data_IF_292600287091
#
_entry.id   IF_292600287091
#
_cell.length_a   1.000
_cell.length_b   1.000
_cell.length_c   1.000
_cell.angle_alpha   90.00
_cell.angle_beta   90.00
_cell.angle_gamma   90.00
#
_symmetry.space_group_name_H-M   'P 1'
#
loop_
_entity.id
_entity.type
_entity.pdbx_description
1 polymer ?
#
# COMPACT_ATOMS: atom_id res chain seq x y z
N UNK A 1 -23.08 -25.16 40.80
CA UNK A 1 -21.86 -24.47 40.09
C UNK A 1 -22.07 -23.89 38.67
N UNK A 2 -22.20 -22.18 38.39
CA UNK A 2 -22.03 -21.68 37.84
C UNK A 2 -20.42 -21.53 36.94
N UNK A 3 -20.56 -21.17 35.88
CA UNK A 3 -18.90 -21.18 35.24
C UNK A 3 -18.50 -19.71 35.36
N UNK A 4 -17.54 -19.69 35.99
CA UNK A 4 -16.70 -18.37 36.47
C UNK A 4 -16.63 -17.76 35.22
N UNK A 5 -16.84 -16.29 35.17
CA UNK A 5 -16.43 -15.22 34.44
C UNK A 5 -15.19 -15.33 34.18
N UNK A 6 -15.21 -15.71 32.59
CA UNK A 6 -13.84 -15.50 32.47
C UNK A 6 -13.43 -14.08 32.40
N UNK A 7 -12.75 -13.23 33.27
CA UNK A 7 -12.25 -11.57 32.91
C UNK A 7 -12.04 -11.14 31.37
N UNK A 8 -13.08 -10.53 31.36
CA UNK A 8 -13.14 -9.48 29.84
C UNK A 8 -12.17 -8.24 29.67
N UNK A 9 -10.66 -8.92 29.98
CA UNK A 9 -9.47 -8.13 29.45
C UNK A 9 -9.80 -7.15 28.39
N UNK A 10 -10.22 -6.37 29.20
CA UNK A 10 -10.63 -4.74 28.17
C UNK A 10 -9.63 -4.39 26.75
N UNK A 11 -9.55 -4.75 25.67
CA UNK A 11 -8.28 -4.31 25.25
C UNK A 11 -7.97 -3.08 24.90
N UNK A 12 -6.58 -2.20 24.85
CA UNK A 12 -6.34 -1.46 25.20
C UNK A 12 -6.60 -0.40 23.79
N UNK A 13 -7.53 0.71 23.97
CA UNK A 13 -8.24 1.72 23.02
C UNK A 13 -6.48 2.23 22.14
N UNK A 14 -6.53 1.50 21.21
CA UNK A 14 -5.66 2.24 20.36
C UNK A 14 -6.48 3.37 19.32
N UNK A 15 -5.80 4.38 19.41
CA UNK A 15 -6.44 5.59 19.08
C UNK A 15 -5.54 5.86 17.44
N UNK A 16 -4.52 5.43 17.59
CA UNK A 16 -4.02 5.50 15.97
C UNK A 16 -3.00 4.52 15.69
N UNK A 17 -2.66 4.79 14.61
CA UNK A 17 -1.36 3.51 13.89
C UNK A 17 -0.70 4.70 13.08
N UNK A 18 0.68 4.35 13.78
CA UNK A 18 2.19 4.78 12.44
C UNK A 18 2.10 3.76 11.95
N UNK A 19 1.41 3.83 10.58
CA UNK A 19 1.81 2.45 9.74
C UNK A 19 3.00 2.82 8.64
N UNK A 20 3.91 1.49 9.08
CA UNK A 20 5.56 1.87 8.51
C UNK A 20 5.84 1.83 6.86
N UNK A 21 6.12 3.13 6.16
CA UNK A 21 6.02 2.60 4.51
C UNK A 21 8.12 2.40 4.31
N UNK A 22 8.40 2.19 5.43
CA UNK A 22 9.53 1.76 4.97
C UNK A 22 9.90 0.88 5.83
N UNK A 23 11.04 0.10 4.73
CA UNK A 23 11.05 -1.40 5.91
C UNK A 23 12.19 -1.20 6.91
N UNK A 24 12.96 -0.17 7.33
CA UNK A 24 13.27 -0.04 8.42
C UNK A 24 12.98 0.14 9.65
N UNK A 25 11.57 0.62 9.55
CA UNK A 25 11.21 0.92 10.54
C UNK A 25 9.72 0.04 10.46
N UNK A 26 9.55 -0.48 11.74
CA UNK A 26 8.36 -1.05 12.50
C UNK A 26 6.84 -0.24 12.55
N UNK A 27 5.76 -1.10 12.05
CA UNK A 27 4.46 -0.50 12.31
C UNK A 27 4.20 -0.35 13.72
N UNK A 28 3.24 0.56 14.27
CA UNK A 28 2.96 1.16 15.71
C UNK A 28 1.88 0.93 16.18
N UNK A 29 1.03 0.42 16.90
CA UNK A 29 -0.56 1.67 17.82
C UNK A 29 0.32 2.02 18.82
N UNK A 30 -0.62 2.97 18.68
CA UNK A 30 -0.71 4.29 19.48
C UNK A 30 -1.75 4.28 20.78
N UNK A 31 -1.20 4.32 21.57
CA UNK A 31 -2.71 3.56 22.69
C UNK A 31 -2.14 4.57 23.60
N UNK A 32 -0.68 5.60 24.43
CA UNK A 32 -0.30 5.79 24.91
C UNK A 32 -0.79 7.49 24.72
N UNK A 33 -0.48 8.17 25.57
CA UNK A 33 -1.25 9.98 25.01
C UNK A 33 -0.11 10.75 24.17
N UNK A 34 1.22 10.52 24.52
CA UNK A 34 2.53 10.97 24.42
C UNK A 34 3.40 9.92 23.36
N UNK A 35 4.05 10.02 22.47
CA UNK A 35 5.21 9.34 21.72
C UNK A 35 6.25 9.97 21.07
N UNK A 36 7.36 9.18 22.02
CA UNK A 36 8.74 10.71 20.81
C UNK A 36 9.12 9.15 20.05
N UNK A 37 10.29 9.31 19.04
CA UNK A 37 10.87 9.13 17.82
C UNK A 37 12.25 9.64 17.78
N UNK A 38 13.02 8.93 17.60
CA UNK A 38 14.31 9.19 17.59
C UNK A 38 15.52 7.97 17.21
N UNK A 39 17.17 8.70 17.80
CA UNK A 39 17.61 7.89 18.08
C UNK A 39 18.28 7.46 19.73
N UNK A 40 17.52 8.18 20.40
CA UNK A 40 18.01 8.61 21.38
C UNK A 40 17.10 7.12 22.21
N UNK A 41 18.24 5.91 23.80
CA UNK A 41 17.24 5.11 24.21
C UNK A 41 16.51 5.52 24.77
N UNK A 42 15.98 6.94 25.35
CA UNK A 42 14.62 7.40 25.76
C UNK A 42 13.03 7.71 25.08
N UNK A 43 13.62 7.18 24.26
CA UNK A 43 12.27 7.30 23.49
C UNK A 43 11.57 6.42 23.14
N UNK A 44 9.85 6.88 23.01
CA UNK A 44 8.69 5.65 22.90
C UNK A 44 9.40 4.78 21.72
N UNK A 45 9.73 5.27 20.39
CA UNK A 45 10.00 4.43 19.38
C UNK A 45 11.57 5.01 18.80
N UNK A 46 12.43 3.87 19.14
CA UNK A 46 13.95 4.34 18.51
C UNK A 46 14.14 3.56 17.25
N UNK A 47 14.68 4.19 17.08
CA UNK A 47 15.76 4.09 15.39
C UNK A 47 17.03 3.18 16.00
N UNK A 48 16.78 2.28 15.93
CA UNK A 48 18.65 1.43 15.92
C UNK A 48 18.46 0.33 15.66
N UNK A 49 17.73 0.00 14.47
CA UNK A 49 17.57 -1.20 13.66
C UNK A 49 19.50 -1.55 13.09
N UNK A 50 19.96 -2.44 12.83
CA UNK A 50 20.97 -2.72 11.82
C UNK A 50 21.01 -2.25 10.67
N UNK A 51 20.03 -2.17 10.00
CA UNK A 51 19.64 -1.94 8.65
C UNK A 51 19.68 -0.63 8.29
N UNK A 52 19.08 0.12 9.19
CA UNK A 52 18.65 1.41 9.23
C UNK A 52 20.62 2.30 9.56
N UNK A 53 21.29 1.86 10.61
CA UNK A 53 22.39 1.92 11.06
C UNK A 53 23.47 2.36 9.95
N UNK A 54 23.43 1.16 8.87
CA UNK A 54 23.86 0.55 7.93
C UNK A 54 23.86 1.60 6.49
N UNK A 55 22.89 2.46 6.87
CA UNK A 55 22.50 3.66 5.92
C UNK A 55 23.03 5.09 6.52
N UNK A 56 23.29 5.69 5.02
CA UNK A 56 23.64 7.38 5.45
C UNK A 56 22.87 8.22 6.29
N UNK A 57 21.57 7.83 6.25
CA UNK A 57 20.19 8.32 6.58
C UNK A 57 20.17 8.33 8.11
N UNK A 58 20.91 7.02 8.59
CA UNK A 58 20.99 6.90 10.53
C UNK A 58 21.37 8.39 10.49
N UNK A 59 22.54 8.45 10.29
CA UNK A 59 23.07 10.09 11.13
C UNK A 59 22.51 11.40 10.47
N UNK A 60 21.48 11.22 9.71
CA UNK A 60 20.31 12.70 10.01
C UNK A 60 19.38 12.70 11.12
N UNK A 61 19.11 10.85 11.40
CA UNK A 61 18.20 11.19 12.79
C UNK A 61 18.63 12.31 13.97
N UNK A 62 17.53 12.21 14.22
CA UNK A 62 17.84 13.46 15.84
C UNK A 62 17.79 12.72 17.10
N UNK A 63 18.15 12.45 18.27
CA UNK A 63 17.84 11.73 19.32
C UNK A 63 17.02 11.63 19.50
N UNK A 64 15.74 12.81 19.87
CA UNK A 64 14.47 12.96 19.56
C UNK A 64 14.45 13.71 18.33
N UNK A 65 13.67 12.98 17.12
CA UNK A 65 13.27 13.65 16.17
C UNK A 65 12.01 14.13 15.96
N UNK A 66 10.97 13.42 16.06
CA UNK A 66 9.77 13.93 16.87
C UNK A 66 8.95 13.72 17.71
N UNK A 67 7.99 14.12 18.92
CA UNK A 67 6.99 13.67 19.32
C UNK A 67 5.47 14.01 18.49
N UNK A 68 4.89 12.75 18.89
CA UNK A 68 3.10 12.77 18.48
C UNK A 68 2.45 12.93 20.27
N UNK A 69 1.71 13.28 20.31
CA UNK A 69 0.62 13.89 21.52
C UNK A 69 -0.61 13.61 20.73
N UNK A 70 -1.66 13.20 21.74
CA UNK A 70 -3.13 13.22 21.65
C UNK A 70 -3.59 14.02 22.96
N UNK A 71 -4.16 14.96 22.28
CA UNK A 71 -5.30 15.82 22.60
C UNK A 71 -6.53 15.51 22.83
N UNK A 72 -7.13 14.82 24.15
CA UNK A 72 -8.47 13.99 24.75
C UNK A 72 -9.01 14.93 24.59
N UNK A 73 -8.67 16.15 24.79
CA UNK A 73 -9.82 16.95 25.58
C UNK A 73 -10.64 17.95 23.99
N UNK A 74 -9.63 18.66 23.11
CA UNK A 74 -9.92 18.95 22.06
C UNK A 74 -9.93 18.20 20.52
N UNK A 75 -9.82 16.48 20.96
CA UNK A 75 -9.36 15.62 20.05
C UNK A 75 -8.66 15.54 19.04
N UNK A 76 -7.84 16.21 19.48
CA UNK A 76 -6.90 16.40 18.26
C UNK A 76 -5.34 15.80 18.24
N UNK A 77 -5.00 15.14 17.42
CA UNK A 77 -3.63 14.59 17.49
C UNK A 77 -2.71 15.62 16.60
N UNK A 78 -1.03 15.79 17.96
CA UNK A 78 -0.45 16.81 17.27
C UNK A 78 0.95 15.72 16.91
N UNK A 79 1.74 16.34 15.62
CA UNK A 79 3.02 16.09 15.75
C UNK A 79 3.97 17.61 16.08
N UNK A 80 4.78 17.30 16.70
CA UNK A 80 6.42 18.07 17.10
C UNK A 80 7.39 17.84 16.56
N UNK A 81 7.72 18.59 15.71
CA UNK A 81 9.35 18.68 15.10
C UNK A 81 10.23 19.13 16.23
N UNK A 82 11.17 18.12 16.40
CA UNK A 82 12.10 18.22 17.99
C UNK A 82 14.08 18.28 16.89
N UNK A 83 14.16 17.52 15.77
CA UNK A 83 14.82 17.61 15.14
C UNK A 83 16.01 18.44 14.43
N UNK A 84 17.31 18.27 14.04
CA UNK A 84 17.63 19.36 13.18
C UNK A 84 17.34 19.50 11.61
N UNK A 85 17.44 18.30 10.87
CA UNK A 85 17.31 18.08 9.69
C UNK A 85 15.99 17.83 9.45
N UNK A 86 14.92 18.14 10.37
CA UNK A 86 13.61 18.94 9.78
C UNK A 86 12.18 16.91 9.90
N UNK A 87 11.12 16.98 10.39
CA UNK A 87 10.45 16.66 10.40
C UNK A 87 9.59 17.69 9.01
N UNK A 88 9.33 16.45 7.92
CA UNK A 88 8.05 16.56 6.81
C UNK A 88 6.49 15.95 7.22
N UNK A 89 5.43 16.23 7.05
CA UNK A 89 4.46 15.97 7.18
C UNK A 89 3.45 16.25 5.48
N UNK A 90 3.19 15.20 4.81
CA UNK A 90 2.47 15.44 3.20
C UNK A 90 3.67 16.38 2.49
N UNK A 91 5.06 16.27 2.74
CA UNK A 91 5.65 17.37 2.16
C UNK A 91 6.25 18.53 2.84
N UNK A 92 5.38 18.96 3.56
CA UNK A 92 5.65 19.98 4.17
C UNK A 92 6.61 20.25 5.36
N UNK A 93 8.07 20.62 5.42
CA UNK A 93 8.29 20.46 6.34
C UNK A 93 7.48 21.73 7.93
N UNK A 94 7.48 20.68 9.22
CA UNK A 94 6.96 21.57 10.48
C UNK A 94 8.07 22.52 10.79
N UNK A 95 9.41 22.42 10.94
CA UNK A 95 10.22 23.04 11.80
C UNK A 95 10.62 22.67 13.14
N UNK A 96 11.39 22.95 13.71
CA UNK A 96 12.43 22.86 14.82
C UNK A 96 11.56 23.87 15.70
N UNK A 97 11.02 22.66 16.55
CA UNK A 97 10.22 23.07 17.90
C UNK A 97 8.83 23.75 17.58
N UNK A 98 8.08 23.75 16.32
CA UNK A 98 6.83 23.81 16.03
C UNK A 98 6.09 22.44 15.63
N UNK A 99 5.02 22.52 16.44
CA UNK A 99 3.84 21.35 16.60
C UNK A 99 2.63 21.67 15.20
N UNK A 100 2.22 20.93 14.27
CA UNK A 100 1.02 20.94 13.60
C UNK A 100 -0.36 19.76 14.19
N UNK A 101 -0.94 20.00 13.67
CA UNK A 101 -1.93 18.98 13.40
C UNK A 101 -1.63 18.01 12.89
N UNK A 102 -1.77 16.56 12.94
CA UNK A 102 -1.47 15.20 12.41
C UNK A 102 -2.94 15.13 11.81
N UNK A 103 -3.14 14.92 10.39
CA UNK A 103 -4.76 14.67 9.74
C UNK A 103 -4.49 13.00 9.73
N UNK A 104 -5.61 11.96 9.74
CA UNK A 104 -5.57 10.83 8.73
C UNK A 104 -4.71 10.87 7.57
N UNK A 105 -4.72 9.91 7.58
CA UNK A 105 -3.99 9.09 5.91
C UNK A 105 -2.45 10.18 6.08
N UNK A 106 -1.80 11.32 6.98
CA UNK A 106 -0.86 11.80 6.87
C UNK A 106 0.36 11.48 6.36
N UNK A 107 1.21 11.47 5.56
CA UNK A 107 2.63 11.21 5.73
C UNK A 107 3.55 12.07 5.95
N UNK A 108 4.43 11.00 7.04
CA UNK A 108 5.83 11.41 8.32
C UNK A 108 6.66 11.29 7.12
N UNK A 109 7.65 12.38 7.23
CA UNK A 109 9.11 12.07 6.12
C UNK A 109 9.71 12.49 7.04
N UNK A 110 10.79 12.07 7.32
CA UNK A 110 12.22 12.12 8.39
C UNK A 110 13.83 12.92 8.13
N UNK A 111 14.39 14.03 7.85
CA UNK A 111 15.59 14.40 7.17
C UNK A 111 15.35 15.06 6.03
N UNK A 112 14.51 14.41 5.13
CA UNK A 112 14.28 14.72 3.75
C UNK A 112 12.84 14.91 3.45
N UNK A 113 12.41 15.54 2.68
CA UNK A 113 10.68 15.28 2.08
C UNK A 113 10.85 14.47 1.65
N UNK A 114 12.09 13.41 1.12
CA UNK A 114 12.01 12.26 0.42
C UNK A 114 11.94 11.34 0.94
N UNK A 115 12.16 11.33 2.03
CA UNK A 115 12.89 9.78 3.16
C UNK A 115 11.26 9.79 3.86
N UNK A 116 10.39 9.28 2.98
CA UNK A 116 8.82 9.05 3.63
C UNK A 116 9.18 7.68 4.56
N UNK A 117 8.25 7.49 5.81
CA UNK A 117 8.54 6.55 6.72
C UNK A 117 7.21 6.26 7.35
N UNK A 118 6.22 6.84 7.87
CA UNK A 118 5.37 6.41 8.27
C UNK A 118 3.90 7.03 7.61
N UNK A 119 2.77 6.38 7.49
CA UNK A 119 1.42 7.17 7.25
C UNK A 119 0.84 6.74 8.59
N UNK A 120 0.53 8.23 9.37
CA UNK A 120 -0.80 8.06 10.23
C UNK A 120 -2.01 7.36 9.73
N UNK A 121 -2.59 6.65 10.68
CA UNK A 121 -3.91 6.26 10.08
C UNK A 121 -4.77 6.40 12.10
N UNK A 122 -5.57 7.73 12.00
CA UNK A 122 -6.21 7.72 13.08
C UNK A 122 -8.06 5.95 12.96
N UNK A 123 -7.42 5.96 14.42
CA UNK A 123 -8.50 4.84 14.22
C UNK A 123 -10.40 4.95 14.48
N UNK A 124 -10.41 6.56 15.15
CA UNK A 124 -11.46 6.78 15.17
C UNK A 124 -12.33 7.85 13.90
N UNK A 125 -11.12 7.63 12.89
CA UNK A 125 -11.46 8.37 11.34
C UNK A 125 -13.03 7.62 11.24
N UNK A 126 -13.56 8.65 10.60
CA UNK A 126 -15.28 8.42 10.03
C UNK A 126 -15.00 6.98 8.81
N UNK A 127 -14.88 6.02 8.90
CA UNK A 127 -14.70 5.01 7.56
C UNK A 127 -15.08 5.50 6.32
N UNK A 128 -14.85 5.41 5.34
CA UNK A 128 -14.82 5.27 4.03
C UNK A 128 -16.67 4.69 3.77
N UNK A 129 -17.54 4.89 3.44
CA UNK A 129 -18.72 4.41 3.53
C UNK A 129 -19.12 3.68 2.18
N UNK A 130 -17.86 4.29 1.14
CA UNK A 130 -18.11 3.61 0.01
C UNK A 130 -17.01 2.06 -0.07
N UNK A 131 -16.30 1.63 1.23
CA UNK A 131 -15.75 0.51 0.95
C UNK A 131 -16.76 -0.37 2.24
N UNK A 132 -17.09 -1.80 1.39
CA UNK A 132 -18.10 -2.74 2.05
C UNK A 132 -16.89 -3.01 3.88
N UNK A 133 -17.95 -3.30 4.10
CA UNK A 133 -17.48 -3.88 5.27
C UNK A 133 -16.43 -5.20 5.61
N UNK A 134 -16.60 -6.11 4.81
CA UNK A 134 -15.83 -7.34 3.96
C UNK A 134 -14.31 -6.42 4.36
N UNK A 135 -14.15 -6.09 2.80
CA UNK A 135 -12.78 -5.35 2.90
C UNK A 135 -12.43 -4.27 3.99
N UNK A 136 -13.28 -3.53 4.56
CA UNK A 136 -12.76 -3.08 6.21
C UNK A 136 -12.19 -3.61 7.17
N UNK A 137 -13.16 -5.02 7.80
CA UNK A 137 -12.37 -5.94 8.60
C UNK A 137 -11.13 -6.19 8.06
N UNK A 138 -10.94 -6.39 6.87
CA UNK A 138 -9.58 -7.24 7.10
C UNK A 138 -7.80 -6.09 6.54
N UNK A 139 -8.86 -4.91 5.92
CA UNK A 139 -7.92 -4.37 5.26
C UNK A 139 -7.77 -2.16 5.63
N UNK A 140 -7.01 -1.76 6.18
CA UNK A 140 -6.87 -0.10 5.82
C UNK A 140 -6.48 0.27 5.14
N UNK A 141 -7.78 1.54 4.55
CA UNK A 141 -7.07 1.76 3.30
C UNK A 141 -6.64 3.10 3.52
N UNK A 142 -5.87 3.54 2.86
CA UNK A 142 -4.62 4.37 2.69
C UNK A 142 -4.79 5.40 1.60
N UNK A 143 -4.21 6.39 1.32
CA UNK A 143 -4.08 7.62 0.27
C UNK A 143 -3.82 6.35 -1.47
N UNK A 144 -4.39 7.12 -1.97
CA UNK A 144 -4.36 6.80 -3.76
C UNK A 144 -3.16 6.91 -4.19
N UNK A 145 -1.95 5.66 -4.64
CA UNK A 145 -0.41 5.55 -5.42
C UNK A 145 -1.11 5.52 -6.65
N UNK A 146 -2.48 5.13 -7.31
CA UNK A 146 -2.69 5.84 -8.60
C UNK A 146 -3.59 5.24 -9.18
N UNK A 147 -3.82 6.34 -10.44
CA UNK A 147 -5.09 6.24 -10.88
C UNK A 147 -5.13 5.36 -12.76
N UNK A 148 -5.50 4.06 -12.73
CA UNK A 148 -5.67 3.47 -14.06
C UNK A 148 -6.92 4.07 -14.60
N UNK A 149 -6.69 3.64 -15.78
CA UNK A 149 -7.90 3.47 -16.55
C UNK A 149 -9.35 2.68 -16.42
N UNK A 150 -9.31 1.92 -15.44
CA UNK A 150 -10.53 0.97 -14.83
C UNK A 150 -10.87 1.15 -13.01
N UNK A 151 -9.57 1.93 -12.84
CA UNK A 151 -10.46 2.89 -11.34
C UNK A 151 -8.94 3.38 -10.95
N UNK A 152 -9.34 3.64 -9.45
CA UNK A 152 -8.28 4.00 -8.42
C UNK A 152 -7.30 2.75 -7.78
N UNK A 153 -5.81 2.90 -7.97
CA UNK A 153 -5.19 1.88 -6.72
C UNK A 153 -5.08 3.12 -5.72
N UNK A 154 -4.97 2.47 -4.22
CA UNK A 154 -4.94 3.15 -3.04
C UNK A 154 -4.02 1.77 -2.72
N UNK A 155 -3.02 2.31 -1.61
CA UNK A 155 -2.29 2.04 -0.70
C UNK A 155 -2.72 1.32 0.39
N UNK A 156 -2.55 0.40 1.14
CA UNK A 156 -3.51 -0.14 1.76
C UNK A 156 -2.65 -1.61 3.10
N UNK A 157 -3.40 -1.98 4.09
CA UNK A 157 -2.71 -2.17 4.99
C UNK A 157 -3.44 -3.61 5.50
N UNK A 158 -2.63 -4.92 5.89
CA UNK A 158 -3.89 -6.02 6.42
C UNK A 158 -3.54 -5.59 8.07
N UNK A 159 -5.17 -5.39 8.73
CA UNK A 159 -5.04 -5.48 9.97
C UNK A 159 -4.52 -6.77 10.59
N UNK A 160 -3.54 -5.71 11.52
CA UNK A 160 -2.62 -7.13 12.45
C UNK A 160 -1.38 -6.92 12.43
N UNK A 161 -1.38 -7.19 11.25
CA UNK A 161 0.39 -7.23 10.89
C UNK A 161 0.89 -6.16 10.20
N UNK A 162 -0.31 -4.65 9.71
CA UNK A 162 0.27 -3.82 9.20
C UNK A 162 0.92 -4.16 8.17
N UNK A 163 1.18 -5.17 7.07
CA UNK A 163 1.74 -5.50 5.37
C UNK A 163 1.29 -4.78 4.96
N UNK A 164 1.92 -4.49 3.47
CA UNK A 164 1.82 -3.78 2.58
C UNK A 164 1.05 -3.78 1.51
N UNK A 165 0.27 -3.68 0.80
CA UNK A 165 -0.34 -4.05 -0.31
C UNK A 165 -0.63 -2.81 -1.40
N UNK A 166 -1.21 -2.96 -2.36
CA UNK A 166 -1.90 -2.30 -3.37
C UNK A 166 -3.47 -2.52 -3.43
N UNK A 167 -4.10 -1.87 -3.21
CA UNK A 167 -5.89 -2.47 -3.34
C UNK A 167 -6.25 -1.77 -4.74
N UNK A 168 -6.74 -2.15 -6.11
CA UNK A 168 -7.09 -1.86 -7.06
C UNK A 168 -8.80 -1.88 -6.90
N UNK A 169 -9.29 -0.48 -7.34
CA UNK A 169 -10.76 -0.47 -7.05
C UNK A 169 -11.41 -0.19 -8.25
N UNK A 170 -12.09 -0.86 -8.86
CA UNK A 170 -12.97 -1.22 -10.06
C UNK A 170 -14.34 -1.11 -9.81
N UNK A 171 -14.84 -0.10 -9.89
CA UNK A 171 -16.36 0.89 -9.89
C UNK A 171 -17.35 0.16 -11.25
N UNK A 172 -18.55 -1.27 -10.56
CA UNK A 172 -19.05 -1.80 -11.76
C UNK A 172 -19.86 -1.14 -12.21
N UNK A 173 -20.28 0.08 -12.20
CA UNK A 173 -20.71 1.40 -13.08
C UNK A 173 -19.90 1.73 -14.18
N UNK A 174 -19.03 1.84 -14.37
CA UNK A 174 -18.24 1.54 -16.20
C UNK A 174 -18.88 0.64 -16.80
N UNK A 175 -19.37 -0.61 -16.63
CA UNK A 175 -19.75 -1.43 -17.28
C UNK A 175 -20.83 -2.12 -17.40
N UNK A 176 -21.98 -1.02 -16.40
CA UNK A 176 -23.46 -1.78 -16.46
C UNK A 176 -24.06 -1.01 -17.73
N UNK A 177 -23.56 -1.05 -19.12
CA UNK A 177 -24.24 -0.51 -19.98
C UNK A 177 -24.90 -1.65 -21.12
N UNK A 178 -24.50 -3.06 -20.64
CA UNK A 178 -24.88 -3.78 -21.15
C UNK A 178 -25.50 -5.25 -20.59
N UNK A 179 -27.00 -5.22 -20.43
CA UNK A 179 -28.00 -6.18 -20.27
C UNK A 179 -27.56 -7.32 -19.49
N UNK A 180 -28.26 -7.57 -18.15
CA UNK A 180 -29.15 -8.71 -17.88
C UNK A 180 -28.32 -10.12 -18.00
N UNK A 181 -26.99 -10.35 -17.51
CA UNK A 181 -26.79 -11.56 -16.92
C UNK A 181 -26.54 -11.76 -15.17
N UNK A 182 -26.83 -11.19 -13.91
CA UNK A 182 -26.48 -11.06 -12.35
C UNK A 182 -26.41 -12.46 -12.05
N UNK A 183 -26.73 -13.24 -12.17
CA UNK A 183 -27.12 -14.58 -11.71
C UNK A 183 -26.08 -15.35 -11.79
N UNK A 184 -25.67 -15.64 -12.79
CA UNK A 184 -24.46 -16.81 -13.17
C UNK A 184 -23.21 -16.33 -13.06
N UNK A 185 -22.99 -15.22 -13.09
CA UNK A 185 -21.74 -14.09 -13.07
C UNK A 185 -20.73 -14.25 -11.63
N UNK A 186 -21.70 -14.68 -10.62
CA UNK A 186 -21.36 -14.56 -9.14
C UNK A 186 -20.57 -15.93 -8.89
N UNK A 187 -20.65 -17.54 -9.30
CA UNK A 187 -19.88 -18.86 -9.61
C UNK A 187 -18.51 -18.64 -10.71
N UNK A 188 -18.87 -17.93 -11.52
CA UNK A 188 -17.57 -17.87 -12.48
C UNK A 188 -16.71 -16.61 -12.35
N UNK A 189 -17.31 -16.06 -11.44
CA UNK A 189 -15.82 -14.88 -10.54
C UNK A 189 -15.07 -15.71 -9.81
N UNK A 190 -15.99 -16.50 -9.15
CA UNK A 190 -15.28 -17.45 -7.69
C UNK A 190 -14.35 -18.29 -8.10
N UNK A 191 -14.59 -18.96 -9.68
CA UNK A 191 -13.54 -19.64 -10.10
C UNK A 191 -12.07 -18.98 -10.59
N UNK A 192 -12.33 -18.04 -11.00
CA UNK A 192 -11.39 -17.07 -12.00
C UNK A 192 -11.10 -16.03 -10.50
N UNK A 193 -11.18 -15.58 -9.56
CA UNK A 193 -10.65 -15.05 -8.52
C UNK A 193 -9.77 -16.40 -7.72
N UNK A 194 -10.07 -17.57 -8.10
CA UNK A 194 -9.34 -19.04 -7.58
C UNK A 194 -7.88 -19.02 -8.52
N UNK A 195 -8.19 -18.91 -9.87
CA UNK A 195 -7.20 -19.09 -10.71
C UNK A 195 -5.98 -17.93 -10.34
N UNK A 196 -6.75 -16.88 -10.29
CA UNK A 196 -5.53 -15.61 -10.36
C UNK A 196 -4.84 -15.39 -9.31
N UNK A 197 -5.72 -16.03 -8.20
CA UNK A 197 -4.56 -16.28 -6.20
C UNK A 197 -4.01 -17.38 -6.71
N UNK A 198 -4.01 -18.16 -7.60
CA UNK A 198 -2.99 -19.53 -7.86
C UNK A 198 -1.79 -19.23 -8.10
N UNK A 199 -2.14 -18.07 -9.24
CA UNK A 199 -1.26 -17.48 -10.00
C UNK A 199 0.07 -17.08 -8.85
N UNK A 200 1.31 -17.85 -9.35
CA UNK A 200 2.50 -17.41 -8.68
C UNK A 200 3.70 -17.64 -9.28
N UNK A 201 4.30 -16.45 -10.02
CA UNK A 201 5.68 -16.64 -11.23
C UNK A 201 6.78 -15.07 -10.02
N UNK A 202 7.76 -14.86 -10.74
CA UNK A 202 8.21 -13.69 -10.36
C UNK A 202 8.23 -12.49 -11.26
N UNK A 203 7.87 -12.78 -12.24
CA UNK A 203 7.31 -11.89 -13.42
C UNK A 203 5.97 -11.67 -13.54
N UNK A 204 5.06 -11.66 -12.54
CA UNK A 204 3.63 -11.24 -12.30
C UNK A 204 3.26 -10.63 -11.23
N UNK A 205 2.43 -10.20 -11.20
CA UNK A 205 1.94 -9.70 -10.07
C UNK A 205 1.16 -10.40 -9.03
N UNK A 206 1.13 -10.70 -7.97
CA UNK A 206 0.62 -11.55 -7.44
C UNK A 206 -0.79 -10.68 -6.58
N UNK A 207 -1.83 -11.77 -6.84
CA UNK A 207 -3.04 -11.46 -6.44
C UNK A 207 -3.05 -11.90 -5.01
N UNK A 208 -3.45 -11.03 -3.79
CA UNK A 208 -3.53 -11.71 -2.60
C UNK A 208 -4.83 -11.88 -2.15
N UNK A 209 -6.21 -10.77 -2.76
CA UNK A 209 -7.44 -11.27 -2.03
C UNK A 209 -8.72 -10.54 -3.05
N UNK A 210 -9.51 -11.28 -3.25
CA UNK A 210 -10.38 -10.42 -4.54
C UNK A 210 -12.06 -10.47 -3.69
N UNK A 211 -12.65 -9.12 -3.72
CA UNK A 211 -13.57 -8.42 -2.80
C UNK A 211 -15.01 -7.87 -4.10
N UNK A 212 -15.35 -9.22 -4.21
CA UNK A 212 -16.95 -8.54 -5.30
C UNK A 212 -17.87 -8.07 -4.78
N UNK A 213 -18.39 -7.15 -5.02
CA UNK A 213 -19.51 -6.40 -3.95
C UNK A 213 -20.73 -5.86 -5.61
N UNK A 214 -22.06 -5.78 -4.91
CA UNK A 214 -22.46 -5.34 -6.08
C UNK A 214 -22.42 -3.75 -6.33
N UNK A 215 -21.29 -3.12 -6.01
CA UNK A 215 -21.27 -1.64 -6.84
C UNK A 215 -19.86 -1.43 -7.30
N UNK A 216 -18.51 -2.36 -6.96
CA UNK A 216 -17.07 -2.08 -7.09
C UNK A 216 -16.68 -3.81 -7.11
N UNK A 217 -15.47 -3.97 -7.69
CA UNK A 217 -14.54 -5.29 -7.68
C UNK A 217 -13.19 -4.46 -6.66
N UNK A 218 -12.89 -4.99 -5.56
CA UNK A 218 -11.37 -4.57 -4.75
C UNK A 218 -10.48 -5.73 -4.90
N UNK A 219 -9.28 -5.63 -5.63
CA UNK A 219 -8.33 -6.09 -5.82
C UNK A 219 -7.16 -6.35 -4.81
N UNK A 220 -6.62 -6.78 -4.06
CA UNK A 220 -5.65 -6.74 -2.96
C UNK A 220 -4.19 -7.03 -4.13
N UNK A 221 -3.57 -6.49 -4.34
CA UNK A 221 -2.34 -6.88 -4.83
C UNK A 221 -0.96 -6.39 -4.13
N UNK A 222 0.14 -7.25 -4.37
CA UNK A 222 1.17 -7.01 -4.21
C UNK A 222 1.61 -5.82 -4.47
N UNK A 223 2.29 -5.14 -2.90
CA UNK A 223 2.25 -3.70 -3.37
C UNK A 223 3.99 -3.15 -4.44
N UNK A 224 4.18 -2.65 -5.97
CA UNK A 224 5.83 -2.41 -6.31
C UNK A 224 5.73 -1.37 -6.42
N UNK A 225 7.21 -0.77 -6.18
CA UNK A 225 7.81 0.71 -5.92
C UNK A 225 8.27 1.38 -6.85
N UNK A 226 8.42 0.20 -7.79
CA UNK A 226 9.38 1.26 -9.12
C UNK A 226 8.95 1.94 -10.35
N UNK A 227 7.65 1.60 -10.25
CA UNK A 227 6.77 2.74 -10.93
C UNK A 227 6.52 1.80 -12.38
N UNK A 228 6.13 2.31 -13.65
CA UNK A 228 5.47 1.67 -14.50
C UNK A 228 6.69 1.59 -15.69
N UNK A 229 7.15 0.48 -16.34
CA UNK A 229 7.89 0.84 -17.44
C UNK A 229 7.63 1.37 -18.66
N UNK A 230 7.06 2.51 -19.03
CA UNK A 230 6.36 3.02 -20.16
C UNK A 230 7.50 4.37 -19.54
N UNK A 231 7.41 4.95 -17.71
CA UNK A 231 7.57 6.12 -17.36
C UNK A 231 9.19 5.95 -17.57
N UNK A 232 9.56 4.63 -16.89
CA UNK A 232 11.07 4.73 -17.15
C UNK A 232 11.84 4.19 -18.71
N UNK A 233 10.81 4.00 -19.71
CA UNK A 233 11.53 4.57 -21.07
C UNK A 233 11.27 6.00 -21.82
N UNK A 234 10.40 6.30 -20.99
CA UNK A 234 10.16 8.10 -21.57
C UNK A 234 11.57 8.40 -20.87
N UNK A 235 11.55 8.72 -19.64
CA UNK A 235 12.95 9.11 -18.89
C UNK A 235 14.22 9.01 -19.54
N UNK A 236 14.81 7.44 -19.65
CA UNK A 236 15.85 7.38 -20.39
C UNK A 236 16.07 7.64 -22.09
N UNK A 237 14.97 8.12 -22.22
CA UNK A 237 14.93 8.18 -24.38
C UNK A 237 14.58 6.79 -24.98
N UNK A 238 15.33 6.04 -24.37
CA UNK A 238 15.71 4.33 -25.13
C UNK A 238 16.67 3.73 -24.31
N UNK A 239 16.16 2.16 -24.04
CA UNK A 239 17.18 0.86 -23.32
C UNK A 239 18.20 0.78 -24.53
N UNK A 240 19.57 0.20 -23.96
CA UNK A 240 20.22 -0.42 -24.23
C UNK A 240 19.91 -1.42 -24.95
N UNK A 241 20.36 -2.63 -25.91
CA UNK A 241 19.84 -3.73 -25.68
C UNK A 241 20.39 -4.67 -24.90
N UNK A 242 20.75 -4.30 -23.95
CA UNK A 242 21.30 -6.07 -23.29
C UNK A 242 20.35 -5.27 -21.83
N UNK A 243 20.14 -4.04 -21.37
CA UNK A 243 18.73 -3.74 -20.22
C UNK A 243 17.44 -4.47 -21.47
N UNK A 244 17.14 -4.08 -22.64
CA UNK A 244 15.67 -4.38 -23.24
C UNK A 244 15.94 -5.81 -23.24
N UNK A 245 17.02 -6.78 -23.85
CA UNK A 245 16.83 -8.28 -23.78
C UNK A 245 16.59 -8.61 -21.90
N UNK A 246 17.05 -8.03 -21.28
CA UNK A 246 16.92 -8.47 -19.97
C UNK A 246 15.76 -8.38 -19.54
N UNK A 247 14.95 -7.31 -19.49
CA UNK A 247 13.43 -6.88 -19.20
C UNK A 247 12.09 -7.63 -20.14
N UNK A 248 12.82 -7.60 -21.48
CA UNK A 248 12.00 -8.64 -22.45
C UNK A 248 12.10 -10.01 -22.22
N UNK A 249 12.93 -10.53 -21.62
CA UNK A 249 13.33 -12.07 -21.21
C UNK A 249 12.28 -12.78 -20.38
N UNK A 250 12.13 -11.24 -18.87
CA UNK A 250 11.38 -11.60 -18.08
C UNK A 250 9.80 -11.40 -18.52
N UNK A 251 9.61 -10.60 -19.45
CA UNK A 251 8.10 -10.07 -19.97
C UNK A 251 7.66 -11.27 -20.48
N UNK A 252 8.72 -12.12 -21.43
CA UNK A 252 8.08 -13.22 -22.22
C UNK A 252 8.08 -14.36 -21.30
N UNK A 253 8.90 -14.72 -20.30
CA UNK A 253 8.70 -15.74 -19.02
C UNK A 253 7.50 -15.13 -18.65
N UNK A 254 6.80 -14.51 -17.97
CA UNK A 254 5.81 -14.49 -17.54
C UNK A 254 4.61 -14.08 -18.20
N UNK A 255 4.66 -13.71 -19.41
CA UNK A 255 3.45 -14.37 -20.72
C UNK A 255 3.22 -15.63 -20.78
N UNK A 256 4.71 -16.65 -20.86
CA UNK A 256 4.36 -17.83 -21.21
C UNK A 256 3.42 -18.79 -19.69
N UNK A 257 4.09 -18.09 -18.73
CA UNK A 257 3.34 -18.37 -17.39
C UNK A 257 2.00 -18.59 -17.40
N UNK A 258 1.08 -17.10 -17.43
CA UNK A 258 0.26 -16.78 -17.61
C UNK A 258 -1.04 -17.87 -18.71
N UNK A 259 0.05 -18.22 -20.09
CA UNK A 259 -0.62 -18.78 -21.26
C UNK A 259 -0.49 -20.52 -20.79
N UNK A 260 0.27 -20.68 -20.06
CA UNK A 260 0.94 -22.67 -19.44
C UNK A 260 -0.38 -22.52 -18.50
N UNK A 261 -1.27 -21.50 -17.79
CA UNK A 261 -2.69 -20.81 -17.26
C UNK A 261 -3.64 -21.19 -17.39
N UNK A 262 -3.65 -20.55 -18.59
CA UNK A 262 -4.97 -20.60 -19.71
C UNK A 262 -5.45 -19.04 -19.03
N UNK A 263 -4.56 -18.32 -19.33
CA UNK A 263 -5.01 -16.84 -18.97
C UNK A 263 -3.92 -15.91 -19.80
N UNK A 264 -4.85 -15.03 -21.02
CA UNK A 264 -4.48 -14.30 -22.38
C UNK A 264 -4.68 -13.24 -21.02
N UNK A 265 -3.47 -12.12 -21.62
CA UNK A 265 -3.19 -10.99 -21.00
C UNK A 265 -4.67 -10.13 -21.50
N UNK A 266 -4.37 -10.06 -22.86
CA UNK A 266 -5.27 -9.36 -23.78
C UNK A 266 -5.03 -7.48 -24.06
N UNK A 267 -3.90 -6.81 -23.18
CA UNK A 267 -4.02 -5.40 -23.07
C UNK A 267 -2.92 -5.20 -22.50
N UNK A 268 -1.56 -6.01 -23.19
CA UNK A 268 -0.05 -6.35 -22.81
C UNK A 268 0.51 -4.55 -22.97
N UNK A 269 1.40 -3.76 -22.62
CA UNK A 269 1.91 -2.87 -22.74
C UNK A 269 2.53 -2.11 -22.03
N UNK A 270 3.59 -1.10 -22.18
CA UNK A 270 4.07 -0.85 -20.89
C UNK A 270 4.08 -0.33 -19.87
N UNK A 271 2.68 0.38 -20.00
CA UNK A 271 1.95 0.99 -19.08
C UNK A 271 1.42 -0.11 -17.69
N UNK A 272 1.31 -1.61 -18.04
CA UNK A 272 0.77 -2.82 -17.39
C UNK A 272 1.97 -3.35 -17.06
N UNK A 273 3.20 -2.98 -16.89
CA UNK A 273 4.31 -3.73 -16.61
C UNK A 273 4.87 -3.04 -15.77
N UNK A 274 5.10 -3.39 -14.42
CA UNK A 274 5.86 -2.64 -13.14
C UNK A 274 7.40 -2.88 -12.73
N UNK A 275 8.35 -2.39 -12.50
CA UNK A 275 9.40 -2.73 -11.87
C UNK A 275 9.58 -2.60 -10.49
N UNK A 276 10.34 -3.49 -10.20
CA UNK A 276 10.19 -3.58 -8.54
C UNK A 276 11.35 -2.73 -8.09
N UNK A 277 12.38 -1.87 -8.47
CA UNK A 277 13.35 -0.71 -8.01
C UNK A 277 13.08 0.51 -9.19
N UNK A 278 12.90 1.39 -8.41
CA UNK A 278 13.08 3.18 -9.10
C UNK A 278 14.65 3.15 -9.38
N UNK A 279 15.50 2.51 -8.98
CA UNK A 279 16.92 3.28 -8.64
C UNK A 279 17.88 2.45 -9.28
N UNK A 280 17.43 1.22 -10.39
CA UNK A 280 18.30 0.64 -11.03
C UNK A 280 17.67 0.50 -12.66
N UNK A 281 18.34 -0.38 -13.35
CA UNK A 281 17.39 -0.84 -14.72
C UNK A 281 17.54 -2.40 -14.64
N UNK A 282 18.73 -2.98 -13.80
CA UNK A 282 18.60 -4.30 -13.17
C UNK A 282 17.29 -4.41 -12.20
N UNK A 283 16.44 -4.65 -12.70
CA UNK A 283 15.86 -4.93 -11.75
C UNK A 283 14.34 -5.90 -12.09
N UNK A 284 13.35 -6.60 -11.67
CA UNK A 284 12.34 -7.59 -11.52
C UNK A 284 11.01 -6.80 -12.85
N UNK A 285 10.83 -7.20 -13.33
CA UNK A 285 9.35 -7.04 -14.10
C UNK A 285 8.26 -7.57 -13.14
N UNK A 286 6.98 -6.73 -13.26
CA UNK A 286 5.92 -7.31 -13.05
C UNK A 286 4.63 -7.02 -13.70
N UNK A 287 4.39 -8.15 -14.96
CA UNK A 287 3.06 -7.79 -15.49
C UNK A 287 1.97 -7.72 -14.51
N UNK A 288 1.04 -6.48 -14.69
CA UNK A 288 -0.11 -6.36 -13.95
C UNK A 288 -1.21 -6.27 -14.78
N UNK A 289 -2.51 -6.25 -14.33
CA UNK A 289 -3.41 -5.89 -15.07
C UNK A 289 -4.03 -6.98 -16.02
N UNK A 290 -3.92 -8.17 -15.85
CA UNK A 290 -4.13 -9.31 -16.74
C UNK A 290 -5.70 -10.01 -15.81
N UNK A 291 -6.14 -10.96 -16.25
CA UNK A 291 -7.56 -11.02 -15.73
C UNK A 291 -8.72 -9.79 -16.12
N UNK A 292 -8.52 -8.85 -15.93
CA UNK A 292 -8.99 -7.99 -15.69
C UNK A 292 -10.44 -7.76 -16.80
N UNK A 293 -9.96 -7.84 -18.21
CA UNK A 293 -10.40 -8.31 -18.66
C UNK A 293 -12.01 -9.66 -18.87
N UNK A 294 -11.78 -10.46 -18.25
CA UNK A 294 -12.45 -11.20 -18.06
C UNK A 294 -13.51 -10.14 -17.06
N UNK A 295 -13.21 -9.80 -15.95
CA UNK A 295 -14.50 -8.88 -14.96
C UNK A 295 -14.84 -7.61 -15.68
N UNK A 296 -14.36 -7.14 -16.79
CA UNK A 296 -14.23 -6.22 -17.83
C UNK A 296 -15.67 -6.56 -19.18
N UNK A 297 -15.06 -7.37 -19.67
CA UNK A 297 -15.99 -8.08 -21.14
C UNK A 297 -16.18 -9.47 -21.01
N UNK A 298 -16.98 -9.13 -21.15
CA UNK A 298 -17.45 -10.75 -22.07
C UNK A 298 -17.93 -10.73 -23.53
N UNK A 299 -17.50 -9.77 -24.02
CA UNK A 299 -18.11 -8.91 -25.38
C UNK A 299 -16.64 -9.59 -26.38
N UNK A 300 -15.74 -10.36 -26.50
CA UNK A 300 -14.95 -10.80 -27.31
C UNK A 300 -14.88 -12.09 -28.12
N UNK A 301 -15.48 -12.66 -28.70
CA UNK A 301 -15.78 -13.44 -29.79
C UNK A 301 -15.94 -12.58 -30.70
#
# INVERSE_FOLDING_TARGET
SAPCDEDDIQKPDVWGRLLSINKYFPSINLVEDEYSLGRGKKCSIIIDSKEVQATKLFATYSSVHFKISRDTVKNYVYIQDLSSNGTFVNGDKIGKNKRRVLDNNAEIALASKTNRVYVYIDTHAKEDSTVPPTVRDKYILSKEIGRGAYGEVKLCFIRGTCDRFAMKIIAKKHFTLLGAQAHTFNQQIESECSILRALDHPCIIHVYDVFDTSNAVFIVLELVEGGELFDRVVANGQFDETTTKFLFRQMCLGVKYLHDHSVTHRDLKPENVLLTSPDTNETLVKITDFGLSRFINETTL
#
